data_IF_043107645319
#
_entry.id   IF_043107645319
#
_cell.length_a   1.000
_cell.length_b   1.000
_cell.length_c   1.000
_cell.angle_alpha   90.00
_cell.angle_beta   90.00
_cell.angle_gamma   90.00
#
_symmetry.space_group_name_H-M   'P 1'
#
loop_
_entity.id
_entity.type
_entity.pdbx_description
1 polymer ?
#
# COMPACT_ATOMS: atom_id res chain seq x y z
N UNK A 1 11.40 26.47 19.04
CA UNK A 1 11.74 27.56 18.04
C UNK A 1 12.44 28.04 18.74
N UNK A 2 14.64 28.11 18.35
CA UNK A 2 15.38 28.99 19.25
C UNK A 2 15.49 29.76 18.44
N UNK A 3 15.88 31.39 18.56
CA UNK A 3 16.28 32.71 18.17
C UNK A 3 17.37 32.60 17.84
N UNK A 4 17.81 32.76 16.73
CA UNK A 4 18.98 33.12 15.83
C UNK A 4 19.40 32.62 14.77
N UNK A 5 19.12 31.62 14.18
CA UNK A 5 19.23 31.15 13.12
C UNK A 5 18.53 31.27 12.03
N UNK A 6 18.57 32.81 11.55
CA UNK A 6 18.46 33.37 11.10
C UNK A 6 19.18 34.15 9.73
N UNK A 7 20.26 33.38 9.02
CA UNK A 7 21.04 34.43 7.90
C UNK A 7 22.09 33.77 7.37
N UNK A 8 21.70 33.18 6.17
CA UNK A 8 23.12 33.18 5.34
C UNK A 8 23.87 32.18 4.83
N UNK A 9 24.21 31.00 5.30
CA UNK A 9 24.42 29.97 4.99
C UNK A 9 24.14 29.59 3.62
N UNK A 10 25.52 29.58 2.48
CA UNK A 10 25.01 28.58 0.79
C UNK A 10 24.72 26.85 1.28
N UNK A 11 23.70 26.77 1.06
CA UNK A 11 23.11 25.43 1.15
C UNK A 11 24.36 24.61 0.27
N UNK A 12 24.97 24.66 -0.54
CA UNK A 12 26.33 24.36 -1.16
C UNK A 12 27.18 24.17 -0.38
N UNK A 13 27.65 25.31 0.72
CA UNK A 13 28.85 24.70 1.52
C UNK A 13 28.32 24.10 2.58
N UNK A 14 26.94 24.05 3.17
CA UNK A 14 26.31 23.44 4.40
C UNK A 14 26.63 21.57 3.81
N UNK A 15 25.89 21.37 2.58
CA UNK A 15 26.27 20.31 1.80
C UNK A 15 27.60 19.39 1.90
N UNK A 16 28.60 20.88 1.83
CA UNK A 16 29.75 20.21 1.92
C UNK A 16 30.60 20.09 3.04
N UNK A 17 30.16 20.88 4.00
CA UNK A 17 30.42 20.48 5.40
C UNK A 17 30.18 19.09 6.10
N UNK A 18 29.06 18.89 6.10
CA UNK A 18 28.20 17.99 6.42
C UNK A 18 28.80 16.61 5.83
N UNK A 19 28.97 16.78 4.93
CA UNK A 19 29.98 15.37 4.00
C UNK A 19 31.55 15.15 5.00
N UNK A 20 32.06 16.54 5.12
CA UNK A 20 33.47 15.71 5.42
C UNK A 20 33.35 15.74 7.21
N UNK A 21 32.14 15.97 7.60
CA UNK A 21 32.10 15.24 9.25
C UNK A 21 31.49 13.91 8.65
N UNK A 22 31.13 13.61 7.79
CA UNK A 22 30.90 11.53 7.79
C UNK A 22 29.34 12.16 7.76
N UNK A 23 28.79 12.81 7.54
CA UNK A 23 26.94 13.10 7.43
C UNK A 23 26.41 13.22 6.23
N UNK A 24 26.04 12.24 5.72
CA UNK A 24 25.02 12.45 4.19
C UNK A 24 23.94 12.40 4.44
N UNK A 25 22.76 13.24 3.85
CA UNK A 25 21.57 13.36 3.42
C UNK A 25 21.18 13.17 1.78
N UNK A 26 20.42 12.18 1.68
CA UNK A 26 19.49 11.73 0.46
C UNK A 26 18.16 11.77 0.82
N UNK A 27 17.60 12.02 -0.12
CA UNK A 27 15.92 11.77 -0.14
C UNK A 27 15.68 11.02 -1.49
N UNK A 28 14.78 9.82 -0.65
CA UNK A 28 14.72 8.85 -1.79
C UNK A 28 13.49 9.00 -2.32
N UNK A 29 13.55 8.78 -3.51
CA UNK A 29 12.68 8.90 -4.61
C UNK A 29 11.85 7.75 -5.11
N UNK A 30 10.20 8.59 -5.07
CA UNK A 30 9.65 6.80 -5.87
C UNK A 30 9.33 6.08 -4.82
N UNK A 31 9.00 6.16 -3.31
CA UNK A 31 8.49 5.58 -2.57
C UNK A 31 7.09 5.78 -2.47
N UNK A 32 6.32 4.70 -2.59
CA UNK A 32 5.06 4.30 -2.80
C UNK A 32 4.02 4.42 -1.27
N UNK A 33 4.57 3.55 -0.34
CA UNK A 33 4.35 3.77 0.82
C UNK A 33 5.34 3.36 2.55
N UNK A 34 5.09 3.69 3.36
CA UNK A 34 5.81 3.62 4.29
C UNK A 34 4.73 2.88 5.37
N UNK A 35 5.34 1.71 6.09
CA UNK A 35 4.55 1.03 6.89
C UNK A 35 5.49 0.64 8.37
N UNK A 36 4.69 1.11 9.81
CA UNK A 36 5.42 1.12 10.93
C UNK A 36 4.60 -0.14 11.42
N UNK A 37 5.05 -1.63 11.88
CA UNK A 37 4.50 -2.17 12.67
C UNK A 37 4.27 -1.89 13.96
N UNK A 38 3.74 -1.92 14.88
CA UNK A 38 3.54 -2.11 16.36
C UNK A 38 3.09 -3.36 16.88
N UNK A 39 2.67 -3.63 18.02
CA UNK A 39 2.39 -4.04 18.63
C UNK A 39 1.08 -4.86 18.52
N UNK A 40 0.24 -4.05 17.88
CA UNK A 40 -1.44 -4.19 18.15
C UNK A 40 -1.49 -3.75 17.22
N UNK A 41 -1.15 -2.67 16.28
CA UNK A 41 -1.61 -1.63 14.91
C UNK A 41 -0.27 -1.78 14.08
N UNK A 42 -0.78 -1.34 13.10
CA UNK A 42 0.20 -0.67 11.46
C UNK A 42 -0.36 0.77 11.56
N UNK A 43 0.74 1.79 11.38
CA UNK A 43 0.97 2.81 10.89
C UNK A 43 1.19 2.91 9.67
N UNK A 44 0.18 3.37 8.14
CA UNK A 44 0.87 3.84 7.06
C UNK A 44 0.69 4.77 6.92
N UNK A 45 1.65 5.24 5.83
CA UNK A 45 1.95 6.94 5.05
C UNK A 45 2.09 6.08 3.72
N UNK A 46 1.08 7.06 2.82
CA UNK A 46 0.86 6.69 1.47
C UNK A 46 1.71 7.88 0.80
N UNK A 47 2.20 8.07 -0.53
CA UNK A 47 2.65 8.65 -0.45
C UNK A 47 3.81 9.75 0.35
N UNK A 48 4.87 9.33 0.72
CA UNK A 48 5.27 9.69 1.57
C UNK A 48 6.64 10.49 1.02
N UNK A 49 7.05 11.83 1.28
CA UNK A 49 8.53 11.88 1.47
C UNK A 49 9.38 11.70 2.63
N UNK A 50 10.38 10.60 2.12
CA UNK A 50 11.29 10.35 2.70
C UNK A 50 12.74 10.52 2.62
N UNK A 51 13.65 11.12 3.73
CA UNK A 51 14.91 11.34 3.89
C UNK A 51 15.72 10.83 4.67
N UNK A 52 16.61 9.84 4.54
CA UNK A 52 18.06 9.09 4.92
C UNK A 52 19.11 10.40 5.06
N UNK A 53 18.80 10.22 6.30
CA UNK A 53 20.59 10.99 6.87
C UNK A 53 21.59 9.89 7.80
N UNK A 54 22.41 9.35 7.05
CA UNK A 54 23.28 8.32 7.67
C UNK A 54 24.46 9.69 8.37
N UNK A 55 25.22 8.93 9.45
CA UNK A 55 26.45 9.80 10.48
C UNK A 55 26.83 8.49 10.70
N UNK A 56 28.35 8.16 11.18
CA UNK A 56 29.14 7.38 11.86
C UNK A 56 28.61 6.65 12.55
N UNK A 57 27.06 6.84 13.25
CA UNK A 57 27.17 5.89 14.68
C UNK A 57 25.58 5.65 13.69
N UNK A 58 24.92 5.77 13.03
CA UNK A 58 24.16 4.79 12.55
C UNK A 58 23.30 5.78 11.43
N UNK A 59 22.10 5.53 10.85
CA UNK A 59 21.25 6.24 10.00
C UNK A 59 19.82 6.45 10.72
N UNK A 60 19.66 7.60 9.82
CA UNK A 60 17.91 8.03 10.61
C UNK A 60 17.07 8.28 9.37
N UNK A 61 16.07 7.97 9.59
CA UNK A 61 15.43 8.04 8.59
C UNK A 61 14.34 9.11 9.12
N UNK A 62 13.43 10.17 8.34
CA UNK A 62 12.76 11.03 8.43
C UNK A 62 11.58 10.72 7.17
N UNK A 63 10.12 10.34 8.22
CA UNK A 63 9.00 10.06 7.19
C UNK A 63 8.22 11.18 7.06
N UNK A 64 7.82 11.52 6.40
CA UNK A 64 7.04 13.43 5.97
C UNK A 64 5.66 12.27 5.80
N UNK A 65 4.33 12.48 5.71
CA UNK A 65 2.95 12.53 5.13
C UNK A 65 1.89 12.11 5.72
N UNK A 66 0.56 11.41 5.35
CA UNK A 66 -0.27 11.32 6.45
C UNK A 66 -0.82 10.11 6.89
N UNK A 67 -0.51 9.94 8.39
CA UNK A 67 -0.68 8.69 8.91
C UNK A 67 -1.92 8.39 8.65
N UNK A 68 -2.09 6.98 8.66
CA UNK A 68 -3.10 5.93 8.85
C UNK A 68 -3.07 5.08 9.69
N UNK A 69 -3.83 4.91 10.40
CA UNK A 69 -3.53 3.56 11.44
C UNK A 69 -5.02 2.62 11.78
N UNK A 70 -4.31 1.12 11.46
CA UNK A 70 -4.90 -0.12 10.85
C UNK A 70 -4.91 -1.14 11.87
N UNK A 71 -5.42 -1.63 12.56
CA UNK A 71 -5.91 -2.91 13.66
C UNK A 71 -4.76 -4.16 12.51
N UNK A 72 -3.83 -5.06 13.81
CA UNK A 72 -3.11 -5.58 13.27
C UNK A 72 -3.70 -7.02 12.22
N UNK A 73 -3.51 -7.27 11.34
CA UNK A 73 -4.11 -8.24 10.20
C UNK A 73 -5.15 -7.98 9.66
N UNK A 74 -5.15 -6.57 9.35
CA UNK A 74 -5.87 -6.11 7.98
C UNK A 74 -4.87 -6.22 6.62
N UNK A 75 -3.81 -6.34 7.17
CA UNK A 75 -3.24 -7.04 5.45
C UNK A 75 -3.49 -7.83 4.50
N UNK A 76 -4.53 -8.21 4.66
CA UNK A 76 -5.78 -8.40 3.46
C UNK A 76 -6.41 -7.04 2.48
N UNK A 77 -6.01 -6.06 3.36
CA UNK A 77 -6.65 -4.92 2.53
C UNK A 77 -5.42 -3.98 2.12
N UNK A 78 -4.50 -4.42 2.26
CA UNK A 78 -3.29 -3.20 1.88
C UNK A 78 -2.07 -4.03 0.58
N UNK A 79 -2.12 -4.93 0.81
CA UNK A 79 -1.85 -5.52 -0.84
C UNK A 79 -3.30 -5.42 -1.80
N UNK A 80 -4.21 -5.62 -1.41
CA UNK A 80 -5.55 -5.15 -2.16
C UNK A 80 -5.38 -3.26 -2.70
N UNK A 81 -5.24 -2.84 -2.16
CA UNK A 81 -4.85 -1.81 -2.68
C UNK A 81 -3.95 -1.48 -3.94
N UNK A 82 -3.00 -2.36 -3.99
CA UNK A 82 -2.19 -2.50 -5.32
C UNK A 82 -2.11 -3.55 -6.37
N UNK A 83 -3.41 -4.20 -5.81
CA UNK A 83 -3.80 -5.55 -6.68
C UNK A 83 -5.32 -5.68 -6.81
N UNK A 84 -6.12 -5.09 -6.39
CA UNK A 84 -7.52 -4.71 -6.97
C UNK A 84 -7.62 -3.98 -8.39
N UNK A 85 -6.55 -4.44 -9.63
CA UNK A 85 -7.11 -3.53 -10.93
C UNK A 85 -6.72 -4.97 -11.52
N UNK A 86 -7.57 -6.32 -10.96
CA UNK A 86 -7.00 -7.75 -11.85
C UNK A 86 -8.04 -8.65 -11.78
N UNK A 87 -9.54 -8.12 -10.68
CA UNK A 87 -10.63 -8.66 -10.52
C UNK A 87 -11.62 -8.18 -11.58
N UNK A 88 -11.75 -9.01 -12.34
CA UNK A 88 -12.68 -8.97 -13.37
C UNK A 88 -13.99 -8.31 -12.78
N UNK A 89 -14.63 -6.75 -13.28
CA UNK A 89 -15.57 -6.13 -12.12
C UNK A 89 -16.47 -7.13 -12.64
N UNK A 90 -17.05 -8.10 -12.36
CA UNK A 90 -18.40 -9.28 -12.16
C UNK A 90 -19.06 -8.02 -11.53
N UNK A 91 -19.94 -7.95 -12.18
CA UNK A 91 -21.49 -6.41 -11.89
C UNK A 91 -22.06 -7.88 -10.82
N UNK A 92 -21.94 -7.09 -9.40
CA UNK A 92 -23.21 -7.61 -8.33
C UNK A 92 -24.24 -8.53 -8.62
N UNK A 93 -25.21 -7.74 -9.65
CA UNK A 93 -25.96 -8.45 -10.37
C UNK A 93 -26.03 -9.88 -10.91
N UNK A 94 -24.61 -10.12 -11.43
CA UNK A 94 -24.65 -11.36 -12.21
C UNK A 94 -24.09 -12.28 -10.96
N UNK A 95 -23.47 -11.96 -9.71
CA UNK A 95 -22.79 -12.62 -8.78
C UNK A 95 -24.45 -13.03 -8.05
N UNK A 96 -25.04 -12.46 -7.60
CA UNK A 96 -25.91 -12.88 -7.06
C UNK A 96 -27.22 -13.70 -7.91
N UNK A 97 -27.46 -13.31 -9.14
CA UNK A 97 -28.05 -14.19 -10.39
C UNK A 97 -27.25 -15.88 -10.15
N UNK A 98 -25.28 -16.13 -9.99
CA UNK A 98 -25.23 -17.16 -10.03
C UNK A 98 -25.18 -17.70 -8.69
N UNK A 99 -25.49 -16.72 -7.68
CA UNK A 99 -25.68 -17.66 -6.17
C UNK A 99 -26.94 -18.03 -6.24
N UNK A 100 -27.91 -17.35 -6.58
CA UNK A 100 -29.38 -17.32 -6.23
C UNK A 100 -29.84 -19.04 -7.45
N UNK A 101 -29.09 -19.20 -8.26
CA UNK A 101 -29.65 -19.99 -9.39
C UNK A 101 -28.68 -21.37 -9.33
N UNK A 102 -27.50 -21.14 -7.83
CA UNK A 102 -26.14 -22.45 -7.86
C UNK A 102 -26.45 -22.88 -6.07
N UNK A 103 -26.68 -22.02 -5.45
CA UNK A 103 -27.06 -22.18 -3.96
C UNK A 103 -25.80 -21.73 -2.94
N UNK A 104 -24.98 -21.15 -4.25
CA UNK A 104 -23.26 -21.53 -4.14
C UNK A 104 -22.47 -20.44 -2.89
N UNK A 105 -21.77 -20.09 -2.37
CA UNK A 105 -20.79 -19.24 -1.47
C UNK A 105 -20.73 -17.93 -2.53
N UNK A 106 -20.73 -16.80 -1.97
CA UNK A 106 -20.52 -15.77 -3.02
C UNK A 106 -18.94 -16.05 -3.70
N UNK A 107 -18.19 -16.37 -2.92
CA UNK A 107 -16.72 -16.85 -3.23
C UNK A 107 -16.09 -17.14 -4.35
N UNK A 108 -17.15 -18.56 -4.37
CA UNK A 108 -17.37 -19.52 -5.46
C UNK A 108 -18.09 -19.33 -6.78
N UNK A 109 -18.68 -18.09 -6.48
CA UNK A 109 -19.91 -17.27 -7.26
C UNK A 109 -18.74 -16.24 -8.15
N UNK A 110 -17.93 -15.75 -7.45
CA UNK A 110 -17.08 -14.96 -8.19
C UNK A 110 -15.76 -15.61 -8.91
N UNK A 111 -15.18 -16.54 -8.30
CA UNK A 111 -14.40 -17.99 -8.64
C UNK A 111 -14.72 -18.60 -10.31
N UNK A 112 -16.23 -18.62 -10.53
CA UNK A 112 -16.40 -19.41 -11.51
C UNK A 112 -17.06 -17.93 -12.73
N UNK A 113 -17.49 -17.13 -12.03
CA UNK A 113 -17.89 -15.62 -13.22
C UNK A 113 -15.91 -15.40 -13.72
N UNK A 114 -15.41 -15.28 -12.91
CA UNK A 114 -14.12 -15.15 -13.27
C UNK A 114 -13.34 -16.07 -14.34
N UNK A 115 -13.66 -17.02 -14.27
CA UNK A 115 -13.13 -18.53 -14.88
C UNK A 115 -14.47 -18.54 -16.48
N UNK A 116 -15.26 -17.97 -16.32
CA UNK A 116 -16.16 -17.57 -17.76
C UNK A 116 -16.02 -16.50 -17.98
N UNK A 117 -15.17 -15.69 -17.68
CA UNK A 117 -14.63 -14.49 -18.17
C UNK A 117 -16.00 -13.21 -18.34
N UNK A 118 -16.86 -13.64 -17.11
CA UNK A 118 -18.20 -12.53 -16.71
C UNK A 118 -19.54 -12.96 -17.50
N UNK A 119 -19.25 -14.29 -17.45
CA UNK A 119 -20.65 -15.01 -17.91
C UNK A 119 -21.26 -15.17 -17.49
N UNK A 120 -22.60 -15.04 -17.04
CA UNK A 120 -23.47 -15.55 -15.84
C UNK A 120 -24.04 -16.93 -16.14
N UNK A 121 -24.13 -17.20 -17.36
CA UNK A 121 -24.99 -18.57 -17.83
C UNK A 121 -23.98 -19.42 -17.75
N UNK A 122 -22.57 -19.36 -18.04
CA UNK A 122 -21.81 -20.29 -18.30
C UNK A 122 -21.28 -20.42 -17.58
N UNK A 123 -20.99 -19.27 -15.95
CA UNK A 123 -20.76 -19.66 -14.55
C UNK A 123 -21.88 -20.80 -13.96
N UNK A 124 -23.18 -20.54 -14.06
CA UNK A 124 -23.83 -21.54 -13.43
C UNK A 124 -23.99 -22.70 -14.10
N UNK A 125 -23.99 -22.71 -15.40
CA UNK A 125 -23.62 -24.29 -16.27
C UNK A 125 -22.01 -24.79 -15.08
N UNK A 126 -20.98 -24.32 -15.47
CA UNK A 126 -19.77 -24.89 -14.71
C UNK A 126 -19.96 -25.48 -13.32
N UNK A 127 -20.91 -24.33 -12.47
CA UNK A 127 -21.03 -25.24 -11.12
C UNK A 127 -22.19 -26.03 -10.67
N UNK A 128 -22.89 -25.98 -12.00
CA UNK A 128 -23.76 -27.34 -12.14
C UNK A 128 -23.10 -28.65 -12.55
N UNK A 129 -22.43 -28.80 -13.40
CA UNK A 129 -21.01 -30.15 -14.23
C UNK A 129 -20.29 -29.95 -12.42
N UNK A 130 -20.21 -29.37 -11.94
CA UNK A 130 -19.41 -29.72 -10.96
C UNK A 130 -19.96 -30.48 -9.81
N UNK A 131 -20.85 -30.31 -9.49
CA UNK A 131 -21.98 -30.82 -8.50
C UNK A 131 -22.61 -32.34 -8.86
#
# INVERSE_FOLDING_TARGET
MIPGMGRGLNPRQLKMLMKRLGIEVEELEGVKRVIIVKEDCELYVEDPSVTIMRTPEGETIQVAGKLKEMPLGSREDAEKEGKREGGVEVPEEDIQLVMDQTGVSRERAIEALKATSGSPAEAILKIMEEG
#
